data_IF_848544807986
#
_entry.id   IF_848544807986
#
_cell.length_a   1.000
_cell.length_b   1.000
_cell.length_c   1.000
_cell.angle_alpha   90.00
_cell.angle_beta   90.00
_cell.angle_gamma   90.00
#
_symmetry.space_group_name_H-M   'P 1'
#
loop_
_entity.id
_entity.type
_entity.pdbx_description
1 polymer ?
#
# COMPACT_ATOMS: atom_id res chain seq x y z
N UNK A 1 -3.52 -14.58 -15.50
CA UNK A 1 -2.85 -13.54 -14.88
C UNK A 1 -1.48 -13.60 -14.91
N UNK A 2 -0.26 -13.69 -15.59
CA UNK A 2 1.03 -14.00 -15.39
C UNK A 2 1.60 -13.41 -14.53
N UNK A 3 1.77 -14.54 -13.43
CA UNK A 3 2.59 -14.05 -12.05
C UNK A 3 3.78 -14.04 -12.43
N UNK A 4 4.65 -14.22 -13.61
CA UNK A 4 6.13 -14.37 -13.84
C UNK A 4 6.41 -12.98 -13.54
N UNK A 5 5.69 -12.06 -14.67
CA UNK A 5 5.85 -10.70 -14.60
C UNK A 5 5.58 -9.35 -13.89
N UNK A 6 4.72 -9.99 -12.84
CA UNK A 6 4.64 -9.38 -11.25
C UNK A 6 5.60 -9.55 -10.60
N UNK A 7 6.88 -10.82 -10.47
CA UNK A 7 7.65 -11.03 -9.52
C UNK A 7 8.50 -10.70 -10.30
N UNK A 8 8.86 -10.24 -11.77
CA UNK A 8 9.67 -9.66 -12.76
C UNK A 8 9.73 -8.01 -11.96
N UNK A 9 9.06 -7.27 -11.73
CA UNK A 9 8.92 -5.84 -11.63
C UNK A 9 8.90 -5.71 -9.93
N UNK A 10 8.62 -6.88 -8.90
CA UNK A 10 8.35 -6.80 -7.61
C UNK A 10 10.11 -7.01 -7.18
N UNK A 11 10.88 -8.76 -8.02
CA UNK A 11 12.05 -8.56 -7.93
C UNK A 11 13.29 -7.36 -7.78
N UNK A 12 12.55 -6.49 -8.77
CA UNK A 12 13.55 -5.52 -9.53
C UNK A 12 13.42 -4.00 -8.52
N UNK A 13 12.66 -4.08 -7.60
CA UNK A 13 12.52 -3.51 -6.49
C UNK A 13 13.34 -3.33 -5.25
N UNK A 14 13.77 -4.94 -5.19
CA UNK A 14 14.56 -4.97 -3.81
C UNK A 14 15.98 -4.82 -3.91
N UNK A 15 16.93 -3.96 -4.79
CA UNK A 15 18.28 -4.27 -5.16
C UNK A 15 18.69 -3.27 -4.53
N UNK A 16 18.15 -1.88 -4.55
CA UNK A 16 18.75 -0.44 -4.02
C UNK A 16 18.09 0.26 -2.82
N UNK A 17 17.44 0.27 -1.63
CA UNK A 17 17.75 1.00 -0.40
C UNK A 17 17.50 0.05 0.89
N UNK A 18 17.96 0.99 1.89
CA UNK A 18 17.97 0.31 2.74
C UNK A 18 17.20 -1.48 3.55
N UNK A 19 18.14 -1.70 3.60
CA UNK A 19 17.23 -3.91 3.48
C UNK A 19 16.18 -3.82 4.28
N UNK A 20 16.47 -3.61 5.24
CA UNK A 20 14.83 -4.01 6.23
C UNK A 20 14.09 -3.69 6.12
N UNK A 21 13.46 -2.62 5.78
CA UNK A 21 12.16 -2.21 5.27
C UNK A 21 11.75 -2.29 4.02
N UNK A 22 12.23 -2.81 3.21
CA UNK A 22 11.70 -2.55 1.93
C UNK A 22 11.74 -4.54 1.75
N UNK A 23 12.19 -5.30 2.54
CA UNK A 23 12.13 -6.49 2.51
C UNK A 23 10.35 -7.00 3.58
N UNK A 24 10.65 -6.18 4.39
CA UNK A 24 9.33 -6.24 5.20
C UNK A 24 8.03 -5.74 4.74
N UNK A 25 8.08 -4.70 3.90
CA UNK A 25 6.96 -4.01 2.98
C UNK A 25 6.85 -4.83 1.88
N UNK A 26 7.55 -5.29 1.08
CA UNK A 26 7.34 -6.63 0.09
C UNK A 26 6.56 -7.75 0.47
N UNK A 27 6.95 -8.58 2.00
CA UNK A 27 6.26 -9.60 2.67
C UNK A 27 5.14 -9.10 2.94
N UNK A 28 4.66 -8.32 3.48
CA UNK A 28 3.67 -7.96 3.96
C UNK A 28 2.87 -7.53 3.21
N UNK A 29 3.41 -7.07 2.44
CA UNK A 29 2.23 -6.77 0.44
C UNK A 29 1.83 -8.02 0.41
N UNK A 30 2.66 -8.94 -0.06
CA UNK A 30 2.32 -10.27 -0.48
C UNK A 30 1.27 -11.17 0.16
N UNK A 31 1.33 -10.81 1.59
CA UNK A 31 0.63 -11.57 2.98
C UNK A 31 -0.80 -10.82 2.77
N UNK A 32 -0.79 -9.40 2.43
CA UNK A 32 -2.20 -8.82 2.02
C UNK A 32 -3.05 -9.25 0.96
N UNK A 33 -2.37 -9.59 -0.04
CA UNK A 33 -2.70 -10.15 -1.27
C UNK A 33 -3.25 -11.36 -1.14
N UNK A 34 -2.84 -12.54 -0.64
CA UNK A 34 -2.97 -14.18 -0.01
C UNK A 34 -4.46 -13.93 0.59
N UNK A 35 -4.32 -12.87 1.68
CA UNK A 35 -5.47 -12.57 2.68
C UNK A 35 -6.20 -12.61 1.91
N UNK A 36 -6.51 -11.13 1.51
CA UNK A 36 -7.35 -10.71 0.38
C UNK A 36 -8.35 -11.45 -0.49
N UNK A 37 -7.47 -12.63 -1.23
CA UNK A 37 -8.02 -13.56 -2.24
C UNK A 37 -8.29 -14.37 -1.73
N UNK A 38 -7.81 -15.11 -0.70
CA UNK A 38 -9.07 -16.15 0.81
C UNK A 38 -9.91 -15.62 1.31
N UNK A 39 -10.12 -14.27 1.82
CA UNK A 39 -11.33 -13.84 2.69
C UNK A 39 -12.17 -13.79 1.12
N UNK A 40 -12.22 -13.18 0.05
CA UNK A 40 -12.70 -12.56 -0.84
C UNK A 40 -13.89 -14.32 -1.27
N UNK A 41 -13.29 -15.17 -1.74
CA UNK A 41 -13.85 -16.58 -2.06
C UNK A 41 -14.11 -16.93 -0.92
N UNK A 42 -14.26 -17.52 0.16
CA UNK A 42 -14.36 -18.15 1.54
C UNK A 42 -15.45 -17.55 2.48
N UNK A 43 -15.18 -16.17 2.48
CA UNK A 43 -15.79 -15.52 3.52
C UNK A 43 -16.47 -14.15 3.33
N UNK A 44 -16.27 -13.48 2.10
CA UNK A 44 -16.92 -12.88 1.54
C UNK A 44 -17.90 -13.08 0.31
N UNK A 45 -17.73 -14.14 -0.42
CA UNK A 45 -18.29 -14.71 -1.57
C UNK A 45 -19.73 -14.90 -1.58
N UNK A 46 -20.58 -15.19 -0.44
CA UNK A 46 -21.64 -15.75 -0.55
C UNK A 46 -22.39 -14.29 0.75
N UNK A 47 -21.72 -13.21 0.69
CA UNK A 47 -21.74 -12.20 1.67
C UNK A 47 -23.38 -11.80 1.99
N UNK A 48 -23.85 -11.11 0.51
CA UNK A 48 -25.53 -10.80 0.01
C UNK A 48 -26.52 -12.12 0.12
N UNK A 49 -26.19 -13.41 -0.35
CA UNK A 49 -27.00 -14.47 -0.23
C UNK A 49 -27.49 -14.63 0.96
N UNK A 50 -26.24 -15.39 1.80
CA UNK A 50 -26.77 -15.29 3.61
C UNK A 50 -26.91 -14.47 4.53
N UNK A 51 -27.01 -12.89 3.53
CA UNK A 51 -27.64 -11.86 4.50
C UNK A 51 -29.06 -12.07 4.75
N UNK A 52 -29.69 -12.19 5.91
CA UNK A 52 -30.81 -12.59 6.24
C UNK A 52 -31.98 -11.75 7.00
N UNK A 53 -33.08 -10.93 6.16
CA UNK A 53 -33.91 -10.14 7.19
C UNK A 53 -34.82 -10.73 7.45
N UNK A 54 -35.30 -10.68 8.78
CA UNK A 54 -36.44 -11.18 9.64
C UNK A 54 -38.22 -10.70 9.28
N UNK A 55 -38.14 -10.53 7.86
CA UNK A 55 -39.21 -10.39 6.90
C UNK A 55 -39.63 -10.83 5.64
N UNK A 56 -40.76 -10.79 5.48
CA UNK A 56 -41.46 -11.43 4.21
C UNK A 56 -41.59 -10.40 2.97
N UNK A 57 -41.54 -8.73 3.27
CA UNK A 57 -41.60 -7.83 2.71
C UNK A 57 -40.74 -8.08 1.18
N UNK A 58 -40.87 -7.98 0.13
CA UNK A 58 -40.00 -7.83 -0.84
C UNK A 58 -39.49 -7.16 -1.19
N UNK A 59 -38.05 -7.22 -1.46
CA UNK A 59 -37.18 -6.17 -1.62
C UNK A 59 -36.20 -5.54 0.12
N UNK A 60 -36.89 -5.85 0.80
CA UNK A 60 -36.04 -5.11 2.30
C UNK A 60 -34.89 -5.93 2.39
N UNK A 61 -34.44 -6.92 2.07
CA UNK A 61 -33.50 -7.62 1.96
C UNK A 61 -32.40 -6.74 1.64
N UNK A 62 -32.54 -6.30 0.09
CA UNK A 62 -31.80 -5.73 -0.74
C UNK A 62 -31.24 -3.97 -0.32
N UNK A 63 -32.36 -3.56 -0.32
CA UNK A 63 -32.40 -2.34 0.49
C UNK A 63 -31.10 -2.50 1.81
N UNK A 64 -31.86 -3.01 2.42
CA UNK A 64 -31.42 -3.00 4.18
C UNK A 64 -29.75 -3.46 3.91
N UNK A 65 -29.05 -4.64 3.24
CA UNK A 65 -27.94 -4.78 2.71
C UNK A 65 -27.42 -3.55 2.08
N UNK A 66 -27.45 -2.93 0.95
CA UNK A 66 -27.05 -1.74 0.27
C UNK A 66 -26.84 -0.57 1.47
N UNK A 67 -27.52 -0.59 2.30
CA UNK A 67 -27.57 0.74 3.53
C UNK A 67 -26.56 0.48 4.52
N UNK A 68 -26.81 -0.51 4.45
CA UNK A 68 -25.32 -0.79 5.87
C UNK A 68 -24.06 -1.52 5.09
N UNK A 69 -23.64 -1.53 4.11
CA UNK A 69 -22.34 -2.29 3.10
C UNK A 69 -22.20 -1.43 1.96
N UNK A 70 -22.62 -0.27 2.18
CA UNK A 70 -22.56 0.27 0.80
C UNK A 70 -21.29 0.53 -0.35
N UNK A 71 -20.38 -0.33 0.40
CA UNK A 71 -19.06 -0.94 -0.72
C UNK A 71 -18.77 -1.82 0.42
N UNK A 72 -18.94 -3.46 -0.29
CA UNK A 72 -17.55 -4.27 0.93
C UNK A 72 -16.98 -3.72 0.98
N UNK A 73 -15.85 -4.64 2.41
CA UNK A 73 -14.99 -4.80 2.89
C UNK A 73 -14.12 -5.06 2.14
N UNK A 74 -13.88 -5.98 1.17
CA UNK A 74 -13.19 -6.85 0.61
C UNK A 74 -12.78 -5.55 -0.86
N UNK A 75 -13.98 -4.81 -1.41
CA UNK A 75 -13.81 -4.06 -2.70
C UNK A 75 -12.80 -2.65 -1.80
N UNK A 76 -13.14 -2.52 -0.90
CA UNK A 76 -12.21 -1.12 -0.17
C UNK A 76 -10.64 -1.20 0.07
N UNK A 77 -10.52 -3.06 0.36
CA UNK A 77 -9.20 -3.61 0.55
C UNK A 77 -8.58 -3.67 -0.15
N UNK A 78 -9.22 -3.73 -1.50
CA UNK A 78 -8.54 -4.35 -2.80
C UNK A 78 -7.82 -2.66 -3.33
N UNK A 79 -9.19 -2.00 -3.39
CA UNK A 79 -8.71 -0.43 -3.52
C UNK A 79 -7.69 0.27 -2.53
N UNK A 80 -7.64 -0.27 -1.41
CA UNK A 80 -6.44 0.44 -0.69
C UNK A 80 -5.00 -0.50 -0.84
N UNK A 81 -4.75 -1.56 -1.61
CA UNK A 81 -3.86 -2.05 -1.65
C UNK A 81 -3.56 -1.65 -3.41
N UNK A 82 -4.22 -1.08 -3.98
CA UNK A 82 -4.16 -0.81 -5.37
C UNK A 82 -3.38 0.90 -5.39
N UNK A 83 -4.39 1.70 -4.43
CA UNK A 83 -3.82 2.81 -4.09
C UNK A 83 -2.45 2.78 -3.48
N UNK A 84 -2.54 2.03 -2.50
CA UNK A 84 -1.11 2.25 -1.87
C UNK A 84 0.48 1.26 -2.64
N UNK A 85 -0.12 0.28 -3.48
CA UNK A 85 0.64 0.05 -4.48
C UNK A 85 1.40 0.77 -5.46
N UNK A 86 0.02 1.44 -5.48
CA UNK A 86 0.82 2.54 -7.32
C UNK A 86 1.75 3.24 -6.89
N UNK A 87 2.05 4.45 -5.81
CA UNK A 87 3.16 5.07 -5.67
C UNK A 87 4.62 4.17 -5.76
N UNK A 88 4.91 2.87 -5.12
CA UNK A 88 5.75 2.16 -5.33
C UNK A 88 5.96 1.67 -6.59
N UNK A 89 5.32 1.27 -7.42
CA UNK A 89 5.31 0.95 -8.95
C UNK A 89 5.52 2.16 -9.99
N UNK A 90 5.10 3.51 -9.53
CA UNK A 90 5.62 4.18 -10.30
C UNK A 90 6.96 4.72 -9.70
N UNK A 91 7.60 5.01 -8.61
CA UNK A 91 9.20 4.53 -8.40
C UNK A 91 9.93 3.69 -9.43
N UNK A 92 9.53 2.61 -9.22
CA UNK A 92 9.92 1.99 -9.57
C UNK A 92 10.25 1.47 -11.11
N UNK A 93 9.44 1.98 -11.55
CA UNK A 93 8.75 2.41 -13.32
C UNK A 93 10.08 3.18 -13.60
N UNK A 94 10.01 4.62 -12.72
CA UNK A 94 10.33 5.66 -13.39
C UNK A 94 12.20 5.20 -12.96
N UNK A 95 12.73 4.56 -11.73
CA UNK A 95 14.22 3.94 -11.82
C UNK A 95 14.36 2.89 -13.28
N UNK A 96 13.47 2.29 -13.13
CA UNK A 96 13.79 1.50 -14.71
C UNK A 96 13.94 2.16 -15.99
N UNK A 97 13.13 3.40 -16.31
CA UNK A 97 13.14 4.16 -17.18
C UNK A 97 14.59 5.09 -17.11
N UNK A 98 14.84 5.84 -15.75
CA UNK A 98 16.12 6.21 -16.09
C UNK A 98 17.67 4.98 -16.20
N UNK A 99 17.18 4.10 -15.86
CA UNK A 99 18.81 3.36 -16.28
C UNK A 99 18.61 2.66 -17.82
N UNK A 100 17.41 2.46 -18.32
CA UNK A 100 17.33 2.27 -20.00
C UNK A 100 17.87 3.27 -20.91
N UNK A 101 17.53 4.88 -20.56
CA UNK A 101 17.69 5.95 -20.77
C UNK A 101 19.42 5.72 -21.06
N UNK A 102 20.56 5.90 -19.64
CA UNK A 102 21.59 5.83 -19.18
C UNK A 102 22.32 4.69 -20.32
N UNK A 103 21.61 3.80 -20.07
CA UNK A 103 22.27 2.37 -21.11
C UNK A 103 22.23 2.42 -22.58
N UNK A 104 20.99 3.66 -22.75
CA UNK A 104 20.84 3.79 -24.49
C UNK A 104 21.98 5.02 -24.87
N UNK A 105 22.32 5.74 -23.92
CA UNK A 105 23.37 6.57 -24.06
C UNK A 105 24.81 6.33 -24.19
N UNK A 106 24.71 5.58 -23.30
CA UNK A 106 26.48 4.34 -23.19
C UNK A 106 26.44 3.78 -24.81
N UNK A 107 25.60 2.91 -25.29
CA UNK A 107 25.84 2.38 -26.36
C UNK A 107 25.75 3.16 -27.47
N UNK A 108 25.58 4.26 -27.29
CA UNK A 108 25.82 5.56 -28.55
C UNK A 108 27.11 6.13 -28.18
N UNK A 109 28.16 5.87 -27.32
CA UNK A 109 29.18 6.76 -27.06
C UNK A 109 29.83 5.54 -26.80
N UNK A 110 31.24 5.52 -27.77
CA UNK A 110 32.60 4.63 -27.88
C UNK A 110 32.47 3.41 -27.25
N UNK A 111 33.01 2.59 -28.41
CA UNK A 111 33.35 0.89 -27.77
C UNK A 111 34.32 0.14 -26.46
N UNK A 112 35.30 1.15 -26.52
CA UNK A 112 35.87 0.79 -26.17
C UNK A 112 36.84 0.76 -24.35
N UNK A 113 35.43 1.65 -23.79
CA UNK A 113 35.19 1.22 -22.01
C UNK A 113 33.64 0.24 -21.74
N UNK A 114 33.60 -0.61 -22.54
CA UNK A 114 32.25 -1.49 -22.67
C UNK A 114 31.74 -2.10 -21.15
N UNK A 115 33.43 -2.94 -20.28
CA UNK A 115 33.50 -4.06 -19.71
C UNK A 115 33.58 -3.59 -18.70
N UNK A 116 34.22 -2.13 -18.36
CA UNK A 116 34.79 -1.77 -16.89
C UNK A 116 33.22 -0.93 -16.28
N UNK A 117 32.19 -0.20 -17.41
CA UNK A 117 31.28 0.90 -16.87
C UNK A 117 30.50 0.20 -16.84
N UNK A 118 30.03 -1.21 -17.87
CA UNK A 118 28.49 -1.93 -17.34
C UNK A 118 28.65 -2.81 -15.50
N UNK A 119 29.52 -2.85 -15.26
CA UNK A 119 30.07 -3.24 -13.78
C UNK A 119 29.42 -2.14 -13.33
N UNK A 120 30.57 -1.11 -13.55
CA UNK A 120 30.34 0.24 -12.56
C UNK A 120 29.23 0.57 -12.68
N UNK A 121 27.84 0.42 -13.31
CA UNK A 121 26.37 0.93 -13.69
C UNK A 121 26.08 -0.35 -12.86
N UNK A 122 26.49 -1.53 -12.29
CA UNK A 122 25.51 -2.73 -11.77
C UNK A 122 25.93 -2.33 -10.32
N UNK A 123 27.15 -2.07 -10.03
CA UNK A 123 27.58 -1.76 -8.63
C UNK A 123 27.86 -0.30 -8.12
N UNK A 124 27.29 0.56 -9.10
CA UNK A 124 26.50 1.85 -8.96
C UNK A 124 25.24 1.78 -7.81
N UNK A 125 25.68 1.56 -6.47
CA UNK A 125 24.64 1.69 -5.50
C UNK A 125 24.04 3.41 -6.73
N UNK A 126 22.63 3.49 -6.84
CA UNK A 126 22.36 4.54 -7.33
C UNK A 126 21.67 5.12 -6.02
N UNK A 127 23.09 6.41 -5.80
CA UNK A 127 23.26 6.67 -4.30
C UNK A 127 21.63 7.72 -4.29
N UNK A 128 20.83 7.55 -3.94
CA UNK A 128 19.30 8.41 -3.56
C UNK A 128 20.06 9.90 -3.51
N UNK A 129 20.34 10.37 -4.58
CA UNK A 129 20.91 11.96 -4.88
C UNK A 129 20.21 12.45 -6.12
N UNK A 130 20.41 13.88 -5.61
CA UNK A 130 18.68 14.42 -6.68
C UNK A 130 17.69 14.53 -6.83
N UNK A 131 17.21 14.01 -7.88
CA UNK A 131 15.61 14.00 -8.13
C UNK A 131 15.00 12.44 -7.76
N UNK A 132 15.85 11.72 -7.74
CA UNK A 132 14.94 10.03 -7.41
C UNK A 132 14.97 10.01 -6.19
N UNK A 133 15.46 11.03 -4.87
CA UNK A 133 15.35 11.17 -4.02
C UNK A 133 13.80 11.40 -3.22
N UNK A 134 13.70 12.98 -4.18
CA UNK A 134 12.75 13.66 -4.48
C UNK A 134 11.02 13.06 -4.41
N UNK A 135 11.65 11.96 -5.59
CA UNK A 135 10.28 11.05 -6.15
C UNK A 135 10.18 9.99 -4.99
N UNK A 136 11.11 9.01 -4.38
CA UNK A 136 10.96 8.37 -3.48
C UNK A 136 10.32 8.91 -1.83
N UNK A 137 10.94 9.93 -1.60
CA UNK A 137 10.14 10.70 -0.42
C UNK A 137 8.65 11.08 -0.83
N UNK A 138 8.58 11.26 -1.95
CA UNK A 138 6.78 11.81 -2.39
C UNK A 138 5.86 10.42 -2.14
N UNK A 139 6.74 9.11 -2.74
CA UNK A 139 5.57 8.26 -2.80
C UNK A 139 5.61 7.49 -1.37
N UNK A 140 6.92 7.84 -0.27
CA UNK A 140 6.57 7.23 0.98
C UNK A 140 5.90 7.74 1.84
N UNK A 141 5.58 9.35 1.32
CA UNK A 141 4.41 10.51 1.23
C UNK A 141 2.74 10.21 1.09
N UNK A 142 2.77 9.53 -0.13
CA UNK A 142 1.42 8.98 -0.34
C UNK A 142 1.10 7.88 -0.23
N UNK A 143 1.89 6.92 -0.10
CA UNK A 143 2.01 5.60 0.95
C UNK A 143 1.30 5.66 1.82
N UNK A 144 1.24 6.54 2.49
CA UNK A 144 1.31 6.93 4.52
C UNK A 144 -0.21 7.53 4.05
N UNK A 145 -0.43 8.65 3.41
CA UNK A 145 -1.72 9.58 2.97
C UNK A 145 -2.49 8.33 3.12
N UNK A 146 -2.42 7.41 1.72
CA UNK A 146 -3.33 6.46 1.27
C UNK A 146 -3.52 5.53 2.49
N UNK A 147 -2.77 4.69 3.16
CA UNK A 147 -2.71 3.54 3.93
C UNK A 147 -3.76 4.23 5.43
N UNK A 148 -3.29 5.83 5.65
CA UNK A 148 -4.27 6.24 6.59
C UNK A 148 -5.25 6.60 6.29
N UNK A 149 -5.75 7.09 4.81
CA UNK A 149 -6.82 7.48 4.76
C UNK A 149 -8.02 6.30 4.50
N UNK A 150 -7.76 4.74 3.64
CA UNK A 150 -8.39 4.28 3.80
C UNK A 150 -8.79 3.36 5.21
N UNK A 151 -7.78 3.32 6.42
CA UNK A 151 -7.89 2.97 7.04
C UNK A 151 -9.26 4.03 8.10
N UNK A 152 -9.13 5.40 7.99
CA UNK A 152 -10.00 5.95 8.86
C UNK A 152 -11.33 5.56 8.03
N UNK A 153 -11.70 6.02 6.93
CA UNK A 153 -12.47 5.57 6.05
C UNK A 153 -13.11 3.94 6.52
N UNK A 154 -12.60 3.16 6.48
CA UNK A 154 -12.76 2.11 6.99
C UNK A 154 -13.31 2.17 8.50
N UNK A 155 -13.21 2.67 8.96
CA UNK A 155 -13.33 2.45 10.84
C UNK A 155 -14.57 3.88 10.76
N UNK A 156 -14.41 4.57 10.19
CA UNK A 156 -15.77 5.63 9.85
C UNK A 156 -17.36 5.07 9.40
N UNK A 157 -16.81 4.66 8.11
CA UNK A 157 -17.69 3.64 7.63
C UNK A 157 -18.70 2.27 7.69
N UNK A 158 -17.94 1.76 8.62
CA UNK A 158 -18.32 0.55 9.32
C UNK A 158 -18.45 0.78 10.73
N UNK A 159 -18.42 1.92 11.33
CA UNK A 159 -18.66 2.24 13.00
C UNK A 159 -17.97 1.37 13.60
N UNK A 160 -16.38 1.74 13.43
CA UNK A 160 -15.60 0.33 13.93
C UNK A 160 -14.85 -0.30 13.20
N UNK A 161 -14.03 -1.47 13.90
CA UNK A 161 -13.47 -2.78 13.55
C UNK A 161 -14.09 -3.97 14.06
N UNK A 162 -15.64 -4.15 14.51
CA UNK A 162 -16.20 -5.07 14.90
C UNK A 162 -17.36 -5.08 13.99
N UNK A 163 -17.73 -6.42 13.21
CA UNK A 163 -19.00 -6.65 12.49
C UNK A 163 -19.94 -7.26 13.23
N UNK A 164 -20.93 -6.70 13.38
CA UNK A 164 -22.68 -6.76 14.75
C UNK A 164 -22.86 -7.85 13.64
N UNK A 165 -23.80 -8.76 14.53
CA UNK A 165 -24.39 -10.22 14.42
C UNK A 165 -25.80 -9.82 13.63
N UNK A 166 -26.40 -8.82 14.10
CA UNK A 166 -27.85 -8.19 13.90
C UNK A 166 -27.20 -6.57 13.48
N UNK A 167 -28.26 -6.41 12.62
CA UNK A 167 -28.79 -5.12 12.14
C UNK A 167 -29.81 -4.30 12.26
N UNK A 168 -30.57 -3.90 12.74
CA UNK A 168 -31.81 -2.56 12.68
C UNK A 168 -32.40 -1.67 11.39
N UNK A 169 -32.91 -2.39 10.32
CA UNK A 169 -33.22 -2.01 9.49
C UNK A 169 -34.24 -1.05 9.67
N UNK A 170 -34.54 0.18 9.09
CA UNK A 170 -35.70 0.88 8.83
C UNK A 170 -35.72 1.62 7.52
N UNK A 171 -35.28 1.22 6.64
CA UNK A 171 -34.97 1.48 5.33
C UNK A 171 -36.31 1.20 4.22
N UNK A 172 -37.15 2.18 3.31
CA UNK A 172 -37.72 1.59 2.22
C UNK A 172 -37.56 1.02 1.47
N UNK A 173 -38.42 -0.27 1.51
CA UNK A 173 -39.68 -0.85 1.91
C UNK A 173 -39.76 -1.54 3.10
N UNK A 174 -38.99 -1.57 3.87
CA UNK A 174 -39.19 -2.78 4.68
C UNK A 174 -40.48 -2.21 5.93
N UNK A 175 -41.31 -2.95 6.42
CA UNK A 175 -42.66 -2.72 7.91
C UNK A 175 -41.37 -2.28 8.70
N UNK A 176 -41.99 -1.12 9.52
CA UNK A 176 -41.26 -0.61 10.81
C UNK A 176 -39.40 -0.73 10.57
N UNK A 177 -39.41 -1.29 11.69
CA UNK A 177 -37.67 -1.75 11.85
C UNK A 177 -38.04 -3.44 12.07
N UNK A 178 -36.93 -3.76 11.33
CA UNK A 178 -36.39 -5.19 10.66
C UNK A 178 -35.40 -5.70 11.43
N UNK A 179 -35.29 -7.12 11.89
CA UNK A 179 -33.89 -7.82 12.34
C UNK A 179 -33.29 -8.09 11.12
N UNK A 180 -32.22 -7.67 10.76
CA UNK A 180 -31.08 -8.59 9.63
C UNK A 180 -30.34 -9.22 10.52
N UNK A 181 -29.62 -9.96 9.87
CA UNK A 181 -28.09 -11.01 10.41
C UNK A 181 -27.32 -11.30 8.93
N UNK A 182 -26.66 -11.02 10.22
CA UNK A 182 -24.91 -10.91 8.85
C UNK A 182 -24.15 -12.31 8.58
N UNK A 183 -23.90 -12.70 7.87
CA UNK A 183 -23.21 -13.65 7.36
C UNK A 183 -22.14 -13.56 8.09
N UNK A 184 -21.53 -15.38 9.09
CA UNK A 184 -20.05 -15.42 9.19
C UNK A 184 -19.64 -13.95 9.87
N UNK A 185 -19.88 -13.30 10.95
CA UNK A 185 -19.71 -12.01 11.49
C UNK A 185 -18.09 -12.02 12.26
N UNK A 186 -18.12 -13.25 12.94
CA UNK A 186 -16.63 -13.32 13.70
C UNK A 186 -15.57 -13.95 12.73
N UNK A 187 -15.84 -14.69 11.79
CA UNK A 187 -14.81 -14.91 10.68
C UNK A 187 -14.41 -13.53 10.35
N UNK A 188 -15.46 -12.58 9.53
CA UNK A 188 -15.16 -11.26 9.05
C UNK A 188 -14.69 -10.28 10.11
N UNK A 189 -14.85 -10.32 11.05
CA UNK A 189 -14.17 -9.96 12.01
C UNK A 189 -12.72 -9.87 12.17
N UNK A 190 -12.42 -11.87 12.36
CA UNK A 190 -11.08 -11.84 12.47
C UNK A 190 -10.54 -11.35 11.24
N UNK A 191 -10.59 -11.77 10.58
CA UNK A 191 -10.18 -10.78 8.96
C UNK A 191 -9.65 -9.61 8.83
N UNK A 192 -10.88 -8.80 9.16
CA UNK A 192 -10.47 -7.59 9.47
C UNK A 192 -9.45 -7.03 10.36
N UNK A 193 -9.81 -7.83 11.48
CA UNK A 193 -8.57 -7.53 12.64
C UNK A 193 -7.13 -7.79 11.78
N UNK A 194 -6.95 -8.54 11.10
CA UNK A 194 -5.25 -9.18 10.98
C UNK A 194 -4.99 -7.81 9.77
N UNK A 195 -5.98 -7.45 8.84
CA UNK A 195 -5.92 -6.21 7.28
C UNK A 195 -5.78 -5.34 8.53
N UNK A 196 -6.32 -4.72 9.52
CA UNK A 196 -5.80 -3.59 9.94
C UNK A 196 -4.80 -3.92 10.84
N UNK A 197 -4.37 -4.43 11.66
CA UNK A 197 -2.77 -4.96 12.08
C UNK A 197 -1.40 -4.92 11.12
N UNK A 198 -1.86 -5.73 9.75
CA UNK A 198 -0.98 -5.42 8.87
C UNK A 198 -1.13 -3.92 8.15
N UNK A 199 -1.82 -3.42 8.30
CA UNK A 199 -2.18 -1.65 7.78
C UNK A 199 -1.38 -1.14 8.96
N UNK A 200 -1.09 -1.21 10.24
CA UNK A 200 -0.53 -0.40 11.28
C UNK A 200 0.80 -0.70 10.66
N UNK A 201 1.02 -2.14 11.00
CA UNK A 201 2.59 -2.44 10.83
C UNK A 201 3.79 -1.67 9.69
N UNK A 202 2.67 -2.11 8.56
CA UNK A 202 2.98 -0.92 7.35
C UNK A 202 3.03 0.79 7.29
N UNK A 203 2.06 1.28 7.85
CA UNK A 203 1.98 2.72 8.57
C UNK A 203 3.61 2.67 9.53
N UNK A 204 3.87 2.19 10.68
CA UNK A 204 5.09 2.02 11.45
C UNK A 204 6.50 2.02 10.37
N UNK A 205 6.14 1.00 9.60
CA UNK A 205 7.17 0.86 8.61
C UNK A 205 7.56 2.21 7.53
N UNK A 206 6.32 2.68 7.48
CA UNK A 206 7.24 4.01 5.90
C UNK A 206 6.99 4.95 6.85
N UNK A 207 6.88 4.94 7.99
CA UNK A 207 6.83 6.01 9.16
C UNK A 207 8.61 6.29 9.60
N UNK A 208 9.05 5.29 10.04
CA UNK A 208 9.78 4.92 10.33
C UNK A 208 11.22 5.09 8.86
N UNK A 209 10.64 4.32 8.03
CA UNK A 209 11.46 4.81 6.57
C UNK A 209 12.03 5.96 6.32
N UNK A 210 10.91 6.97 6.28
CA UNK A 210 10.68 8.31 6.59
C UNK A 210 11.24 8.91 7.48
N UNK A 211 11.01 9.01 9.08
CA UNK A 211 12.33 9.59 9.57
C UNK A 211 13.88 9.08 9.40
N UNK A 212 13.79 8.22 9.18
CA UNK A 212 15.21 7.73 8.44
C UNK A 212 15.74 9.10 8.05
N UNK A 213 14.99 8.89 6.38
CA UNK A 213 15.13 9.80 5.51
C UNK A 213 15.42 11.73 5.84
N UNK A 214 14.23 11.69 6.45
CA UNK A 214 14.64 12.84 7.11
C UNK A 214 15.82 13.01 7.69
N UNK A 215 16.25 12.37 9.27
CA UNK A 215 17.47 12.20 9.69
C UNK A 215 18.61 12.48 8.84
N UNK A 216 18.65 11.51 7.63
CA UNK A 216 19.93 11.60 7.07
C UNK A 216 19.68 12.73 5.62
N UNK A 217 19.01 13.90 5.77
CA UNK A 217 18.68 14.91 5.12
C UNK A 217 19.16 15.47 5.52
N UNK A 218 18.48 15.80 7.08
CA UNK A 218 19.16 16.76 8.50
C UNK A 218 20.95 17.12 8.63
N UNK A 219 20.93 15.72 8.84
CA UNK A 219 22.82 15.51 9.10
C UNK A 219 23.31 15.41 7.43
N UNK A 220 22.77 15.90 6.22
CA UNK A 220 23.98 16.23 5.28
C UNK A 220 23.92 17.74 5.46
N UNK A 221 22.75 18.30 5.61
CA UNK A 221 22.12 20.07 5.60
C UNK A 221 23.81 20.30 6.95
N UNK A 222 23.51 19.52 7.99
CA UNK A 222 24.77 20.35 9.04
C UNK A 222 25.55 20.18 8.84
N UNK A 223 26.41 19.03 7.64
CA UNK A 223 27.46 18.59 7.54
C UNK A 223 27.93 19.51 6.39
N UNK A 224 27.17 20.01 5.14
CA UNK A 224 27.01 21.29 4.31
C UNK A 224 27.35 22.69 5.18
N UNK A 225 26.53 22.69 6.20
CA UNK A 225 26.36 23.86 6.77
C UNK A 225 27.71 24.03 7.72
N UNK A 226 28.46 23.20 8.28
CA UNK A 226 29.52 23.24 8.73
C UNK A 226 30.92 23.29 8.57
N UNK A 227 30.73 22.61 6.95
CA UNK A 227 31.59 22.59 5.63
C UNK A 227 32.26 24.29 5.27
N UNK A 228 30.80 24.78 5.10
CA UNK A 228 30.76 26.12 4.85
C UNK A 228 31.23 27.02 5.48
N UNK A 229 30.91 26.82 6.60
CA UNK A 229 31.77 27.92 8.13
C UNK A 229 33.21 27.62 8.25
N UNK A 230 33.42 26.04 8.33
CA UNK A 230 35.27 26.21 8.23
C UNK A 230 36.00 26.42 7.05
N UNK A 231 35.24 26.85 5.87
CA UNK A 231 35.64 27.31 4.32
C UNK A 231 35.57 28.96 4.91
N UNK A 232 35.14 29.36 5.65
CA UNK A 232 34.93 31.44 5.98
C UNK A 232 35.59 31.88 7.21
N UNK A 233 36.87 30.44 7.74
CA UNK A 233 37.34 30.83 8.36
C UNK A 233 38.99 31.01 8.19
N UNK A 234 39.44 32.32 7.80
CA UNK A 234 40.77 32.58 7.32
C UNK A 234 41.91 32.17 8.10
N UNK A 235 42.74 31.29 7.45
CA UNK A 235 43.94 31.05 7.99
C UNK A 235 44.69 32.51 8.92
#
# INVERSE_FOLDING_TARGET
>A
MDWGTLQSVLGGVNKHSTSIGKIWLTVLFIFRIMILVVAAEEVWGDEQDDFVCNTLQPGCKNVCYDYFFPVSHIRLWALQLIFVSTPALLVAMHVAYRKHEKKKKFQKGDKNCEFKDIEEIKRQRFHIEGPLWWTYTASILFRLIFEAAFMYVFYYMYEGYHMPRLLKCSVWPCPNIVDCFVSRPTEKTIFTIFMISVSGICILLNVAEFSYLLLKFFMKLYCNALFTILKKIPI
#
